data_IF_941059091342
#
_entry.id   IF_941059091342
#
_cell.length_a   1.000
_cell.length_b   1.000
_cell.length_c   1.000
_cell.angle_alpha   90.00
_cell.angle_beta   90.00
_cell.angle_gamma   90.00
#
_symmetry.space_group_name_H-M   'P 1'
#
loop_
_entity.id
_entity.type
_entity.pdbx_description
1 polymer ?
#
# COMPACT_ATOMS: atom_id res chain seq x y z
N UNK A 1 3.22 -1.59 22.74
CA UNK A 1 3.27 -1.61 21.21
C UNK A 1 2.86 -2.97 20.88
N UNK A 2 1.80 -3.57 20.24
CA UNK A 2 0.96 -4.43 19.98
C UNK A 2 2.06 -5.44 18.70
N UNK A 3 2.38 -6.98 18.86
CA UNK A 3 2.99 -7.31 17.89
C UNK A 3 2.70 -8.64 17.74
N UNK A 4 2.61 -8.94 16.28
CA UNK A 4 2.13 -9.86 15.54
C UNK A 4 3.25 -10.95 14.91
N UNK A 5 3.08 -11.88 14.89
CA UNK A 5 4.13 -12.60 14.77
C UNK A 5 3.37 -13.49 13.51
N UNK A 6 3.84 -13.34 12.44
CA UNK A 6 3.29 -14.53 11.22
C UNK A 6 4.68 -15.64 10.55
N UNK A 7 4.18 -16.48 9.73
CA UNK A 7 5.08 -17.36 9.41
C UNK A 7 6.00 -16.42 7.92
N UNK A 8 5.48 -16.27 7.14
CA UNK A 8 5.76 -15.50 5.94
C UNK A 8 5.45 -14.08 5.91
N UNK A 9 6.43 -13.53 4.97
CA UNK A 9 5.58 -12.18 4.16
C UNK A 9 4.06 -12.25 3.44
N UNK A 10 3.96 -13.50 3.04
CA UNK A 10 2.52 -13.30 2.71
C UNK A 10 1.59 -13.64 3.56
N UNK A 11 2.04 -14.09 4.56
CA UNK A 11 0.44 -14.30 5.92
C UNK A 11 0.94 -13.01 6.66
N UNK A 12 2.33 -11.97 6.20
CA UNK A 12 2.38 -10.61 6.90
C UNK A 12 1.18 -9.63 5.63
N UNK A 13 1.30 -9.76 4.78
CA UNK A 13 0.39 -8.70 3.52
C UNK A 13 -0.77 -9.24 4.19
N UNK A 14 -1.35 -10.20 4.15
CA UNK A 14 -2.88 -10.58 4.57
C UNK A 14 -3.04 -10.08 5.97
N UNK A 15 -2.58 -9.80 6.86
CA UNK A 15 -2.37 -9.21 8.33
C UNK A 15 -2.14 -8.06 8.05
N UNK A 16 -2.00 -7.55 7.29
CA UNK A 16 -1.74 -5.91 6.62
C UNK A 16 -2.88 -5.53 6.40
N UNK A 17 -3.57 -6.06 5.18
CA UNK A 17 -4.88 -5.92 5.02
C UNK A 17 -6.46 -5.92 5.88
N UNK A 18 -6.17 -6.79 7.19
CA UNK A 18 -7.62 -6.88 7.78
C UNK A 18 -6.74 -4.99 8.70
N UNK A 19 -5.32 -4.76 8.87
CA UNK A 19 -5.71 -3.68 9.76
C UNK A 19 -5.98 -2.50 8.73
N UNK A 20 -6.07 -2.29 7.18
CA UNK A 20 -6.31 -1.47 6.50
C UNK A 20 -7.93 -1.58 6.03
N UNK A 21 -8.42 -2.79 6.60
CA UNK A 21 -10.05 -2.58 6.41
C UNK A 21 -10.64 -2.24 7.45
N UNK A 22 -9.88 -2.25 8.70
CA UNK A 22 -9.84 -1.77 10.14
C UNK A 22 -10.13 -0.69 10.22
N UNK A 23 -8.69 0.03 9.63
CA UNK A 23 -8.80 1.55 9.26
C UNK A 23 -9.99 2.12 9.14
N UNK A 24 -10.71 1.60 7.78
CA UNK A 24 -11.44 2.34 6.70
C UNK A 24 -12.70 1.95 7.33
N UNK A 25 -13.27 1.03 7.92
CA UNK A 25 -14.41 0.78 9.07
C UNK A 25 -14.28 1.91 9.71
N UNK A 26 -13.18 2.03 10.59
CA UNK A 26 -12.92 3.51 10.96
C UNK A 26 -13.36 4.61 10.95
N UNK A 27 -13.43 4.83 9.64
CA UNK A 27 -13.77 6.07 8.87
C UNK A 27 -12.19 6.69 8.44
N UNK A 28 -11.13 6.25 8.38
CA UNK A 28 -10.33 6.47 8.29
C UNK A 28 -9.58 7.23 6.65
N UNK A 29 -9.16 8.27 6.29
CA UNK A 29 -9.31 9.11 4.86
C UNK A 29 -7.48 8.75 4.22
N UNK A 30 -7.16 9.18 5.18
CA UNK A 30 -5.57 9.10 4.71
C UNK A 30 -4.29 7.98 4.97
N UNK A 31 -3.77 7.83 3.57
CA UNK A 31 -2.71 6.56 4.41
C UNK A 31 -1.27 6.88 3.56
N UNK A 32 -0.94 6.72 4.77
CA UNK A 32 0.60 6.53 4.50
C UNK A 32 1.02 5.75 3.53
N UNK A 33 1.57 5.24 2.57
CA UNK A 33 2.06 4.21 1.80
C UNK A 33 3.79 4.85 1.60
N UNK A 34 4.22 3.64 1.40
CA UNK A 34 5.64 2.95 1.95
C UNK A 34 6.28 2.35 0.18
N UNK A 35 7.46 2.29 -0.15
CA UNK A 35 7.85 1.64 -1.33
C UNK A 35 8.80 0.57 -1.05
N UNK A 36 9.75 -0.03 -1.91
CA UNK A 36 10.35 -1.10 -1.87
C UNK A 36 9.80 -2.81 -1.05
N UNK A 37 10.36 -4.13 -1.09
CA UNK A 37 9.88 -5.42 -1.28
C UNK A 37 9.06 -5.42 -0.11
N UNK A 38 9.26 -4.61 1.36
CA UNK A 38 8.37 -4.83 2.36
C UNK A 38 6.64 -4.69 1.93
N UNK A 39 6.27 -3.92 1.63
CA UNK A 39 4.74 -3.84 1.22
C UNK A 39 4.82 -3.96 0.12
N UNK A 40 5.26 -5.01 -0.75
CA UNK A 40 4.57 -5.86 -1.95
C UNK A 40 3.68 -6.74 -1.76
N UNK A 41 4.02 -7.67 -0.67
CA UNK A 41 3.07 -8.42 -0.35
C UNK A 41 1.61 -7.94 0.01
N UNK A 42 1.75 -6.70 1.17
CA UNK A 42 0.42 -6.19 1.51
C UNK A 42 -0.45 -5.40 0.21
N UNK A 43 0.17 -4.20 -1.33
CA UNK A 43 0.06 -4.65 -2.06
C UNK A 43 -1.00 -5.36 -2.83
N UNK A 44 -0.35 -6.23 -2.94
CA UNK A 44 -0.95 -7.74 -3.48
C UNK A 44 -2.49 -8.45 -3.39
N UNK A 45 -2.28 -8.07 -1.68
CA UNK A 45 -3.21 -8.62 -0.99
C UNK A 45 -4.60 -7.41 -1.21
N UNK A 46 -3.93 -6.23 -0.87
CA UNK A 46 -5.35 -4.83 -1.41
C UNK A 46 -5.50 -5.01 -2.54
N UNK A 47 -5.20 -5.17 -3.75
CA UNK A 47 -5.34 -5.13 -5.33
C UNK A 47 -5.95 -6.63 -5.72
N UNK A 48 -5.73 -7.74 -4.97
CA UNK A 48 -6.88 -9.22 -4.72
C UNK A 48 -8.44 -8.56 -3.87
N UNK A 49 -8.23 -7.97 -3.17
CA UNK A 49 -9.09 -7.64 -2.22
C UNK A 49 -10.81 -6.85 -2.63
N UNK A 50 -11.67 -7.26 -2.46
CA UNK A 50 -13.07 -6.04 -2.62
C UNK A 50 -12.82 -4.40 -1.81
N UNK A 51 -11.76 -4.12 -0.97
CA UNK A 51 -11.76 -2.45 -0.91
C UNK A 51 -12.02 -1.53 -1.83
N UNK A 52 -12.15 -0.84 -2.03
CA UNK A 52 -12.68 0.70 -2.32
C UNK A 52 -11.60 1.77 -1.23
N UNK A 53 -10.70 2.61 -2.49
CA UNK A 53 -9.85 3.58 -1.96
C UNK A 53 -10.85 4.88 -2.51
N UNK A 54 -11.83 4.79 -3.10
CA UNK A 54 -12.39 6.18 -4.25
C UNK A 54 -12.17 7.38 -3.48
N UNK A 55 -12.58 7.23 -2.49
CA UNK A 55 -12.91 8.42 -1.23
C UNK A 55 -11.29 8.78 -0.29
N UNK A 56 -10.69 8.06 -0.74
CA UNK A 56 -9.33 8.30 0.13
C UNK A 56 -8.33 8.82 -0.70
N UNK A 57 -7.06 9.51 0.31
CA UNK A 57 -5.97 9.96 -0.06
C UNK A 57 -4.76 9.17 0.16
N UNK A 58 -3.78 9.00 -0.47
CA UNK A 58 -2.69 8.49 -0.68
C UNK A 58 -1.31 9.65 -0.09
N UNK A 59 -0.42 9.15 0.76
CA UNK A 59 0.73 10.10 0.82
C UNK A 59 1.63 9.28 0.91
N UNK A 60 2.56 9.35 -0.21
CA UNK A 60 4.07 8.58 0.19
C UNK A 60 4.91 9.25 0.71
N UNK A 61 5.69 8.45 1.81
CA UNK A 61 6.98 9.03 2.29
C UNK A 61 7.70 9.69 1.46
N UNK A 62 7.95 9.74 0.58
CA UNK A 62 9.26 10.02 -0.34
C UNK A 62 9.25 9.48 -1.99
N UNK A 63 10.77 10.56 -2.60
CA UNK A 63 10.99 10.60 -3.91
C UNK A 63 12.12 10.36 -3.91
N UNK A 64 12.55 10.18 -5.30
CA UNK A 64 14.08 10.37 -5.45
C UNK A 64 14.48 11.56 -6.29
N UNK A 65 14.83 12.44 -5.54
CA UNK A 65 15.54 13.99 -6.35
C UNK A 65 15.39 13.91 -7.67
N UNK A 66 15.17 14.47 -8.84
CA UNK A 66 15.36 14.37 -10.39
C UNK A 66 14.47 13.33 -11.27
N UNK A 67 14.05 12.08 -9.93
CA UNK A 67 13.20 11.37 -11.53
C UNK A 67 11.67 12.04 -11.69
N UNK A 68 11.24 11.74 -12.72
CA UNK A 68 9.99 11.91 -12.84
C UNK A 68 8.93 10.73 -12.82
N UNK A 69 7.90 10.70 -12.59
CA UNK A 69 6.87 9.78 -12.23
C UNK A 69 6.64 9.07 -13.59
N UNK A 70 7.42 9.52 -14.66
CA UNK A 70 7.37 7.80 -15.89
C UNK A 70 8.54 7.14 -15.46
N UNK A 71 9.38 7.25 -14.94
CA UNK A 71 10.88 7.06 -14.76
C UNK A 71 10.40 5.48 -13.91
N UNK A 72 11.13 4.53 -14.68
CA UNK A 72 10.66 2.96 -14.07
C UNK A 72 11.50 2.97 -12.48
N UNK A 73 12.47 3.59 -12.59
CA UNK A 73 12.95 3.75 -10.74
C UNK A 73 12.02 4.57 -9.58
N UNK A 74 11.25 5.26 -10.56
CA UNK A 74 10.24 6.36 -9.05
C UNK A 74 9.83 5.39 -8.38
N UNK A 75 9.75 6.19 -7.27
CA UNK A 75 8.27 5.28 -6.08
C UNK A 75 7.03 5.79 -7.16
N UNK A 76 6.58 7.40 -7.61
CA UNK A 76 5.15 7.40 -8.63
C UNK A 76 5.26 6.22 -9.37
N UNK A 77 6.46 5.42 -9.91
CA UNK A 77 5.69 4.33 -10.99
C UNK A 77 5.53 3.35 -10.49
N UNK A 78 6.26 2.74 -9.10
CA UNK A 78 6.18 1.89 -8.46
C UNK A 78 5.09 1.73 -7.65
N UNK A 79 4.15 2.51 -6.98
CA UNK A 79 3.03 2.96 -6.45
C UNK A 79 1.62 2.76 -7.67
N UNK A 80 1.77 3.20 -9.19
CA UNK A 80 1.41 3.22 -10.13
C UNK A 80 1.18 1.59 -10.75
N UNK A 81 2.65 0.96 -10.53
CA UNK A 81 2.07 -0.49 -10.85
C UNK A 81 2.14 -1.07 -9.58
N UNK A 82 2.21 -0.82 -8.83
CA UNK A 82 1.71 -2.03 -7.59
C UNK A 82 0.20 -2.29 -7.01
N UNK A 83 -0.36 -0.53 -7.27
CA UNK A 83 -1.23 -0.75 -6.03
C UNK A 83 -2.43 0.32 -7.05
N UNK A 84 -2.00 1.71 -7.36
CA UNK A 84 -2.91 2.74 -7.91
C UNK A 84 -3.41 2.56 -9.65
N UNK A 85 -3.04 1.71 -10.69
CA UNK A 85 -3.54 0.97 -12.00
C UNK A 85 -4.95 -0.05 -11.48
N UNK A 86 -4.74 -0.95 -10.02
CA UNK A 86 -5.59 -1.41 -9.46
C UNK A 86 -6.45 -1.09 -8.54
N UNK A 87 -6.69 0.27 -7.86
CA UNK A 87 -7.28 0.60 -7.11
C UNK A 87 -7.52 2.02 -6.80
N UNK A 88 -8.86 2.50 -7.09
CA UNK A 88 -9.10 4.12 -7.46
C UNK A 88 -8.66 4.71 -6.07
#
# INVERSE_FOLDING_TARGET
>A
MKVIKVKDQVEGGKEALKVFKEALANGVKVFGLATGSTPETTYDELVKSDIDFSNSISVNLDEYVGLKPEDEQSYAYFMKEHLFNAKP
#
